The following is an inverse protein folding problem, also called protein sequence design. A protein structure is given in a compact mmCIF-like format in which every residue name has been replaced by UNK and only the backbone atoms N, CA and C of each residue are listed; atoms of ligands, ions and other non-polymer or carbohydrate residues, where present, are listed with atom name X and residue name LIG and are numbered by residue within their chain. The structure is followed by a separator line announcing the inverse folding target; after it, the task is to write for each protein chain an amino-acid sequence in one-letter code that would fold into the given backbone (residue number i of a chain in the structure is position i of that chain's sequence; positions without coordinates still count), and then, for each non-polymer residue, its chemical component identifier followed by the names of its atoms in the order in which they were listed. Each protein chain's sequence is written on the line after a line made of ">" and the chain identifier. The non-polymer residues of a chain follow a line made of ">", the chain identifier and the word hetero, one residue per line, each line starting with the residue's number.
data_IF_856278995961
#
_entry.id   IF_856278995961
#
_cell.length_a   1.000
_cell.length_b   1.000
_cell.length_c   1.000
_cell.angle_alpha   90.00
_cell.angle_beta   90.00
_cell.angle_gamma   90.00
#
_symmetry.space_group_name_H-M   'P 1'
#
loop_
_entity.id
_entity.type
_entity.pdbx_description
1 polymer ?
#
# COMPACT_ATOMS: atom_id res chain seq x y z
N UNK A 1 26.14 4.00 56.40
CA UNK A 1 26.78 5.01 55.10
C UNK A 1 25.61 4.07 53.86
N UNK A 2 25.33 4.94 53.83
CA UNK A 2 23.76 3.72 52.38
C UNK A 2 24.06 4.05 51.07
N UNK A 3 24.86 3.24 50.52
CA UNK A 3 25.63 2.81 48.87
C UNK A 3 24.37 2.90 48.18
N UNK A 4 23.98 3.76 47.48
CA UNK A 4 22.95 4.16 46.72
C UNK A 4 22.85 2.94 45.45
N UNK A 5 21.81 2.26 44.87
CA UNK A 5 21.49 1.16 44.36
C UNK A 5 21.27 2.19 42.99
N UNK A 6 21.96 1.91 42.47
CA UNK A 6 21.99 2.79 40.97
C UNK A 6 21.21 2.05 40.16
N UNK A 7 19.48 1.64 39.59
CA UNK A 7 18.66 1.57 39.47
C UNK A 7 18.80 2.10 37.65
N UNK A 8 19.78 1.30 37.08
CA UNK A 8 19.66 1.76 35.38
C UNK A 8 18.17 1.22 34.93
N UNK A 9 17.55 2.33 35.10
CA UNK A 9 15.94 1.96 34.50
C UNK A 9 16.01 1.77 32.83
N UNK A 10 15.94 0.86 32.52
CA UNK A 10 15.71 0.46 30.73
C UNK A 10 14.13 1.29 30.49
N UNK A 11 14.37 1.80 30.51
CA UNK A 11 13.01 2.22 29.30
C UNK A 11 13.19 1.73 28.07
N UNK A 12 12.76 0.62 28.34
CA UNK A 12 12.01 0.29 26.79
C UNK A 12 10.68 0.58 26.60
N UNK A 13 11.20 2.08 25.82
CA UNK A 13 9.98 2.44 24.99
C UNK A 13 9.14 2.03 23.73
N UNK A 14 8.70 0.77 24.38
CA UNK A 14 7.68 0.03 23.24
C UNK A 14 7.02 1.50 22.56
N UNK A 15 7.15 1.42 21.56
CA UNK A 15 6.41 2.50 20.78
C UNK A 15 5.41 1.43 20.06
N UNK A 16 4.34 1.17 20.60
CA UNK A 16 2.72 0.86 19.90
C UNK A 16 3.29 1.07 18.33
N UNK A 17 3.69 0.27 17.28
CA UNK A 17 3.42 0.93 15.87
C UNK A 17 2.11 0.48 15.67
N UNK A 18 1.34 0.89 15.50
CA UNK A 18 -0.23 1.13 15.06
C UNK A 18 -0.34 -0.42 13.78
N UNK A 19 -1.10 -0.96 13.82
CA UNK A 19 -0.83 -2.45 13.11
C UNK A 19 -1.90 -2.02 11.90
N UNK A 20 -1.23 -1.40 11.10
CA UNK A 20 -2.34 -0.90 9.76
C UNK A 20 -1.96 -1.94 8.80
N UNK A 21 -3.01 -1.95 8.52
CA UNK A 21 -3.01 -3.16 6.87
C UNK A 21 -1.72 -3.15 6.07
N UNK A 22 -1.34 -2.00 5.77
CA UNK A 22 0.46 -2.29 5.33
C UNK A 22 0.98 -2.98 6.20
N UNK A 23 1.10 -2.92 7.72
CA UNK A 23 2.49 -2.70 8.19
C UNK A 23 2.49 -4.74 8.55
N UNK A 24 1.15 -5.36 7.80
CA UNK A 24 1.36 -6.32 8.26
C UNK A 24 1.07 -7.79 6.98
N UNK A 25 1.26 -6.94 6.03
CA UNK A 25 1.24 -7.61 4.75
C UNK A 25 2.41 -7.33 4.42
N UNK A 26 2.82 -8.73 3.16
CA UNK A 26 3.67 -8.97 2.77
C UNK A 26 3.30 -9.27 0.87
N UNK A 27 4.00 -7.99 0.45
CA UNK A 27 4.01 -7.85 -1.24
C UNK A 27 4.65 -7.80 -1.92
N UNK A 28 5.15 -8.54 -2.89
CA UNK A 28 6.58 -7.72 -3.69
C UNK A 28 7.95 -8.79 -3.35
N UNK A 29 7.60 -9.33 -2.04
CA UNK A 29 8.83 -9.83 -1.18
C UNK A 29 9.05 -8.90 -0.32
N UNK A 30 8.57 -7.75 -0.20
CA UNK A 30 8.69 -6.57 1.15
C UNK A 30 7.68 -6.76 2.46
N UNK A 31 7.77 -6.81 3.34
CA UNK A 31 6.88 -6.79 4.76
C UNK A 31 6.59 -5.23 4.62
N UNK A 32 5.55 -5.08 4.49
CA UNK A 32 5.19 -3.32 4.55
C UNK A 32 5.14 -2.50 3.54
N UNK A 33 4.86 -2.74 2.60
CA UNK A 33 5.28 -2.04 1.22
C UNK A 33 4.87 -0.68 0.95
N UNK A 34 3.96 0.11 2.07
CA UNK A 34 4.09 1.58 1.85
C UNK A 34 5.22 1.88 2.39
N UNK A 35 5.78 1.34 2.83
CA UNK A 35 7.00 2.17 3.66
C UNK A 35 8.18 1.25 3.14
N UNK A 36 8.13 -0.07 2.78
CA UNK A 36 9.61 -0.35 2.21
C UNK A 36 9.39 -1.18 0.58
N UNK A 37 8.75 -0.54 -0.13
CA UNK A 37 8.39 -0.49 -1.53
C UNK A 37 9.12 0.89 -1.75
N UNK A 38 10.27 0.98 -2.51
CA UNK A 38 11.05 2.51 -2.80
C UNK A 38 10.44 2.98 -3.64
N UNK A 39 9.62 2.80 -4.58
CA UNK A 39 9.23 3.13 -5.72
C UNK A 39 7.61 3.88 -5.24
N UNK A 40 6.58 3.38 -5.00
CA UNK A 40 5.27 3.22 -3.65
C UNK A 40 5.74 4.26 -2.77
N UNK A 41 6.04 4.18 -2.07
CA UNK A 41 6.76 5.35 -0.88
C UNK A 41 7.28 6.58 -1.69
N UNK A 42 7.80 6.53 -2.32
CA UNK A 42 8.26 7.58 -3.07
C UNK A 42 6.90 8.34 -4.21
N UNK A 43 5.91 7.58 -4.99
CA UNK A 43 4.77 8.43 -5.07
C UNK A 43 3.74 8.55 -3.67
N UNK A 44 4.08 7.79 -2.71
CA UNK A 44 2.90 8.27 -1.41
C UNK A 44 3.53 9.63 -1.00
N UNK A 45 4.80 9.77 -0.70
CA UNK A 45 5.25 10.85 -0.41
C UNK A 45 5.50 12.27 -1.32
N UNK A 46 5.27 11.64 -2.61
CA UNK A 46 4.93 13.10 -3.59
C UNK A 46 3.96 13.77 -3.31
N UNK A 47 2.62 12.37 -3.23
CA UNK A 47 1.34 13.10 -2.96
C UNK A 47 1.06 13.70 -1.66
N UNK A 48 1.90 13.15 -0.30
CA UNK A 48 1.87 14.09 1.11
C UNK A 48 2.32 15.70 0.31
N UNK A 49 3.60 15.55 -0.51
CA UNK A 49 4.15 16.85 -0.16
C UNK A 49 3.39 18.23 -1.16
N UNK A 50 2.31 17.62 -2.38
CA UNK A 50 1.15 18.13 -2.95
C UNK A 50 0.28 18.06 -2.01
N UNK A 51 -0.06 18.00 -1.02
CA UNK A 51 -1.52 18.05 0.30
C UNK A 51 -2.43 17.29 -0.39
N UNK A 52 -2.15 15.88 -1.44
CA UNK A 52 -3.30 15.19 -1.77
C UNK A 52 -2.98 13.88 -1.78
N UNK A 53 -2.15 13.18 -0.54
CA UNK A 53 -2.26 12.26 0.02
C UNK A 53 -3.80 11.46 0.36
N UNK A 54 -4.53 12.43 0.99
CA UNK A 54 -5.89 11.98 1.49
C UNK A 54 -6.77 11.67 0.35
N UNK A 55 -6.30 12.21 -0.67
CA UNK A 55 -6.80 12.31 -2.30
C UNK A 55 -6.35 10.57 -3.08
N UNK A 56 -5.20 9.63 -2.19
CA UNK A 56 -4.80 8.91 -2.67
C UNK A 56 -5.44 7.85 -2.17
N UNK A 57 -5.75 6.91 -2.94
CA UNK A 57 -6.31 5.47 -2.48
C UNK A 57 -5.02 4.12 -3.30
N UNK A 58 -4.72 3.35 -2.49
CA UNK A 58 -4.03 2.76 -3.08
C UNK A 58 -4.93 1.24 -2.32
N UNK A 59 -4.88 0.42 -3.82
CA UNK A 59 -5.86 -0.95 -3.55
C UNK A 59 -5.05 -1.97 -3.82
N UNK A 60 -4.83 -3.62 -3.46
CA UNK A 60 -3.83 -4.20 -4.03
C UNK A 60 -4.94 -5.25 -4.74
N UNK A 61 -4.74 -5.05 -5.98
CA UNK A 61 -5.56 -5.59 -6.94
C UNK A 61 -4.76 -7.07 -7.55
N UNK A 62 -5.33 -8.28 -8.43
CA UNK A 62 -4.99 -9.07 -8.97
C UNK A 62 -5.28 -9.18 -10.25
N UNK A 63 -4.10 -9.43 -11.52
CA UNK A 63 -4.35 -9.81 -12.83
C UNK A 63 -3.10 -10.88 -13.25
N UNK A 64 -4.14 -11.62 -13.59
CA UNK A 64 -3.64 -12.67 -14.18
C UNK A 64 -3.13 -13.71 -13.65
N UNK A 65 -3.33 -13.83 -11.79
CA UNK A 65 -2.56 -13.96 -10.80
C UNK A 65 -1.45 -13.46 -10.10
N UNK A 66 -1.11 -12.08 -10.73
CA UNK A 66 -0.38 -11.46 -10.14
C UNK A 66 -0.72 -10.37 -8.79
N UNK A 67 0.07 -10.14 -8.02
CA UNK A 67 -0.33 -8.52 -7.12
C UNK A 67 -0.02 -7.73 -8.19
N UNK A 68 -1.15 -6.67 -8.01
CA UNK A 68 -0.46 -4.97 -8.60
C UNK A 68 -1.31 -4.21 -7.40
N UNK A 69 -0.62 -2.74 -7.80
CA UNK A 69 -1.41 -1.39 -6.93
C UNK A 69 -2.01 -0.66 -7.73
N UNK A 70 -3.55 -1.15 -7.63
CA UNK A 70 -4.11 0.03 -7.95
C UNK A 70 -3.78 1.28 -7.66
N UNK A 71 -3.71 2.49 -8.67
CA UNK A 71 -3.57 3.64 -7.81
C UNK A 71 -4.43 4.80 -8.13
N UNK A 72 -5.46 4.90 -7.50
CA UNK A 72 -6.66 6.05 -7.59
C UNK A 72 -6.66 6.99 -6.83
N UNK A 73 -6.99 8.05 -7.72
CA UNK A 73 -6.89 9.95 -6.91
C UNK A 73 -8.53 10.20 -6.98
N UNK A 74 -9.01 10.60 -6.25
CA UNK A 74 -10.43 11.18 -6.34
C UNK A 74 -10.89 12.27 -7.30
N UNK A 75 -9.68 12.77 -8.31
CA UNK A 75 -10.39 13.60 -9.35
C UNK A 75 -9.89 12.83 -10.89
N UNK A 76 -9.33 11.70 -10.43
CA UNK A 76 -9.59 10.56 -11.60
C UNK A 76 -11.04 10.68 -11.88
N UNK A 77 -11.35 10.55 -13.73
CA UNK A 77 -12.78 9.94 -13.90
C UNK A 77 -13.06 8.63 -14.04
N UNK A 78 -11.74 7.88 -13.75
CA UNK A 78 -11.93 6.26 -13.71
C UNK A 78 -10.90 5.54 -12.61
N UNK A 79 -11.77 4.68 -12.09
CA UNK A 79 -10.79 3.74 -11.05
C UNK A 79 -10.36 2.55 -12.17
N UNK A 80 -8.99 2.16 -11.67
CA UNK A 80 -8.85 1.04 -12.14
C UNK A 80 -7.49 1.35 -13.49
N UNK A 81 -7.87 2.51 -14.15
CA UNK A 81 -7.14 3.27 -15.06
C UNK A 81 -5.32 3.09 -14.65
N UNK A 82 -4.74 3.21 -13.39
CA UNK A 82 -3.49 3.35 -12.97
C UNK A 82 -3.20 2.29 -12.34
N UNK A 83 -2.45 1.32 -12.74
CA UNK A 83 -1.73 0.06 -11.92
C UNK A 83 -0.50 0.51 -12.09
N UNK A 84 0.18 -0.35 -11.29
CA UNK A 84 1.54 -0.42 -11.16
C UNK A 84 2.01 -2.16 -10.80
N UNK A 85 2.75 -2.95 -11.30
CA UNK A 85 3.39 -4.15 -11.29
C UNK A 85 4.42 -3.95 -9.80
N UNK A 86 5.04 -4.74 -9.50
CA UNK A 86 5.72 -4.96 -8.72
C UNK A 86 7.22 -4.23 -8.48
N UNK A 87 7.55 -4.08 -9.98
CA UNK A 87 9.02 -3.21 -9.76
C UNK A 87 8.54 -2.09 -10.51
N UNK A 88 7.64 -1.38 -10.31
CA UNK A 88 7.02 0.05 -10.06
C UNK A 88 6.63 0.11 -11.65
N UNK A 89 6.80 -0.50 -12.89
CA UNK A 89 6.38 -0.34 -14.06
C UNK A 89 4.66 0.08 -14.08
N UNK A 90 4.23 0.70 -15.08
CA UNK A 90 2.51 0.71 -15.30
C UNK A 90 2.19 -0.49 -15.88
N UNK A 91 1.06 -0.90 -15.53
CA UNK A 91 0.40 -2.01 -16.04
C UNK A 91 -0.18 -1.20 -17.37
N UNK A 92 0.11 -1.77 -18.38
CA UNK A 92 -0.15 -1.42 -20.03
C UNK A 92 -1.44 -2.48 -20.33
N UNK A 93 -2.74 -1.97 -20.57
CA UNK A 93 -3.99 -2.52 -20.39
C UNK A 93 -3.86 -3.74 -21.21
N UNK A 94 -3.51 -2.98 -22.73
CA UNK A 94 -3.19 -3.59 -24.17
C UNK A 94 -2.54 -4.95 -24.12
N UNK A 95 -2.13 -5.32 -23.24
CA UNK A 95 -1.28 -6.32 -22.77
C UNK A 95 -2.47 -7.65 -22.04
N UNK A 96 -3.84 -7.05 -21.55
CA UNK A 96 -4.45 -8.24 -21.47
C UNK A 96 -5.74 -8.13 -21.92
N UNK A 97 -6.25 -9.51 -22.24
CA UNK A 97 -6.95 -9.67 -22.62
C UNK A 97 -8.85 -8.95 -21.90
N UNK A 98 -10.19 -9.20 -22.63
CA UNK A 98 -11.33 -8.17 -21.74
C UNK A 98 -11.95 -8.95 -20.53
N UNK A 99 -11.29 -10.27 -20.87
CA UNK A 99 -11.46 -10.99 -19.57
C UNK A 99 -11.07 -10.91 -18.30
N UNK A 100 -9.53 -10.61 -18.81
CA UNK A 100 -8.65 -10.52 -17.39
C UNK A 100 -8.35 -9.30 -16.95
N UNK A 101 -9.14 -8.34 -17.84
CA UNK A 101 -9.36 -6.53 -17.43
C UNK A 101 -10.45 -6.96 -16.33
N UNK A 102 -11.70 -7.51 -16.78
CA UNK A 102 -12.42 -7.82 -16.05
C UNK A 102 -12.41 -8.17 -14.74
N UNK A 103 -11.72 -8.96 -14.51
CA UNK A 103 -11.25 -9.91 -13.09
C UNK A 103 -10.52 -8.96 -12.69
N UNK A 104 -9.72 -7.97 -13.07
CA UNK A 104 -8.53 -7.04 -12.47
C UNK A 104 -9.88 -5.77 -11.90
N UNK A 105 -10.63 -5.48 -12.80
CA UNK A 105 -11.68 -4.70 -12.40
C UNK A 105 -12.56 -5.25 -10.82
N UNK A 106 -13.13 -6.30 -10.89
CA UNK A 106 -12.97 -7.03 -9.82
C UNK A 106 -12.69 -7.19 -8.54
N UNK A 107 -11.34 -7.11 -8.80
CA UNK A 107 -10.66 -7.49 -8.06
C UNK A 107 -10.15 -5.71 -6.91
N UNK A 108 -10.79 -4.41 -7.88
CA UNK A 108 -10.89 -3.41 -7.11
C UNK A 108 -12.43 -3.02 -6.87
N UNK A 109 -13.78 -3.43 -7.44
CA UNK A 109 -14.72 -2.73 -7.36
C UNK A 109 -15.91 -3.50 -6.64
N UNK A 110 -15.22 -5.05 -7.02
CA UNK A 110 -16.21 -6.44 -6.88
C UNK A 110 -16.65 -6.65 -5.29
N UNK A 111 -17.72 -6.06 -4.57
CA UNK A 111 -18.43 -6.59 -3.04
C UNK A 111 -17.58 -8.38 -2.84
N UNK A 112 -16.59 -8.65 -2.16
CA UNK A 112 -16.23 -9.92 -1.28
C UNK A 112 -15.04 -9.83 -1.99
N UNK A 113 -14.74 -9.08 -3.53
CA UNK A 113 -13.67 -9.35 -3.70
C UNK A 113 -12.33 -8.44 -4.29
N UNK A 114 -12.91 -7.35 -3.31
CA UNK A 114 -11.77 -6.63 -3.80
C UNK A 114 -10.95 -6.55 -2.56
N UNK A 115 -9.75 -6.49 -3.34
CA UNK A 115 -8.31 -6.56 -2.44
C UNK A 115 -8.18 -5.42 -0.96
N UNK A 116 -6.80 -5.46 -0.36
CA UNK A 116 -7.02 -4.96 0.87
C UNK A 116 -6.71 -3.77 0.32
N UNK A 117 -7.13 -2.18 1.30
CA UNK A 117 -6.56 -1.00 0.72
C UNK A 117 -5.71 -0.63 1.92
N UNK A 118 -4.15 -0.48 0.97
CA UNK A 118 -3.14 -0.21 2.21
C UNK A 118 -3.01 1.33 2.08
N UNK A 119 -3.58 2.11 1.06
CA UNK A 119 -3.30 3.80 1.26
C UNK A 119 -4.77 4.39 1.31
N UNK A 120 -4.97 5.23 2.28
CA UNK A 120 -5.13 5.64 3.18
C UNK A 120 -4.89 4.72 4.27
N UNK A 121 -3.61 4.75 5.48
CA UNK A 121 -3.53 3.84 6.35
C UNK A 121 -4.49 3.93 7.51
N UNK A 122 -5.28 3.18 7.77
CA UNK A 122 -6.69 3.16 8.50
C UNK A 122 -5.92 2.59 9.95
#
# INVERSE_FOLDING_TARGET
>A
MKKLLLFFSLILVFSCKDKTVSSTLEVCGVKDPVRNLPWLKAKIDSSKSKKAAEMLTITLAKIKGETVFNYSTVYMSCIGCVAFHCDGTRLDPKKYTPQEMQDYMNTILGDGTRGPVIWPEK
#
